data_IF_397119374310
#
_entry.id   IF_397119374310
#
_cell.length_a   1.000
_cell.length_b   1.000
_cell.length_c   1.000
_cell.angle_alpha   90.00
_cell.angle_beta   90.00
_cell.angle_gamma   90.00
#
_symmetry.space_group_name_H-M   'P 1'
#
loop_
_entity.id
_entity.type
_entity.pdbx_description
1 polymer ?
#
# COMPACT_ATOMS: atom_id res chain seq x y z
N UNK A 1 24.53 4.78 22.45
CA UNK A 1 23.78 4.99 21.08
C UNK A 1 22.32 4.95 21.00
N UNK A 2 21.88 6.42 20.88
CA UNK A 2 20.19 6.37 21.46
C UNK A 2 19.26 5.88 20.28
N UNK A 3 17.80 5.27 20.78
CA UNK A 3 17.36 4.21 20.42
C UNK A 3 16.71 4.71 19.50
N UNK A 4 16.62 4.20 18.15
CA UNK A 4 15.99 4.06 16.88
C UNK A 4 15.11 3.36 17.23
N UNK A 5 13.64 5.04 18.00
CA UNK A 5 12.32 4.26 17.74
C UNK A 5 12.47 3.88 16.32
N UNK A 6 11.48 2.39 16.38
CA UNK A 6 11.88 2.05 14.72
C UNK A 6 11.01 2.50 13.86
N UNK A 7 11.17 3.62 13.04
CA UNK A 7 10.00 4.43 12.18
C UNK A 7 9.22 3.89 11.99
N UNK A 8 7.58 3.92 11.97
CA UNK A 8 6.49 3.52 12.10
C UNK A 8 6.71 2.92 10.65
N UNK A 9 6.50 1.54 10.66
CA UNK A 9 6.89 1.09 9.00
C UNK A 9 5.57 1.30 7.93
N UNK A 10 4.47 1.85 8.75
CA UNK A 10 3.75 1.97 7.72
C UNK A 10 3.72 4.05 7.48
N UNK A 11 4.74 4.42 7.76
CA UNK A 11 5.14 6.00 7.58
C UNK A 11 6.03 5.88 6.64
N UNK A 12 6.57 4.97 6.97
CA UNK A 12 8.01 4.58 5.97
C UNK A 12 7.93 4.18 4.73
N UNK A 13 7.05 3.42 4.54
CA UNK A 13 5.85 2.64 3.46
C UNK A 13 5.63 3.71 2.68
N UNK A 14 4.36 4.77 3.38
CA UNK A 14 3.50 5.62 2.80
C UNK A 14 4.82 6.96 2.12
N UNK A 15 5.88 7.14 2.81
CA UNK A 15 6.90 8.29 1.94
C UNK A 15 7.70 7.70 0.82
N UNK A 16 7.54 6.12 1.23
CA UNK A 16 8.51 5.66 0.25
C UNK A 16 7.57 5.36 -1.26
N UNK A 17 6.03 5.76 -1.24
CA UNK A 17 5.25 4.98 -2.52
C UNK A 17 5.26 6.63 -3.17
N UNK A 18 4.86 7.64 -2.60
CA UNK A 18 5.50 9.41 -2.65
C UNK A 18 6.30 9.30 -3.66
N UNK A 19 7.44 9.24 -2.66
CA UNK A 19 8.93 9.69 -3.53
C UNK A 19 9.32 8.78 -4.97
N UNK A 20 9.11 7.04 -4.60
CA UNK A 20 8.85 6.48 -6.27
C UNK A 20 7.75 6.89 -6.98
N UNK A 21 6.60 7.81 -6.77
CA UNK A 21 5.64 8.06 -7.34
C UNK A 21 4.91 6.69 -8.20
N UNK A 22 4.00 5.78 -7.22
CA UNK A 22 3.68 4.41 -7.48
C UNK A 22 3.02 4.50 -8.48
N UNK A 23 2.22 5.10 -8.55
CA UNK A 23 1.46 5.44 -10.08
C UNK A 23 2.37 4.98 -11.32
N UNK A 24 3.32 5.25 -11.40
CA UNK A 24 4.43 5.18 -12.44
C UNK A 24 4.43 3.94 -12.86
N UNK A 25 4.04 3.14 -11.97
CA UNK A 25 4.55 1.72 -11.97
C UNK A 25 3.67 0.64 -12.66
N UNK A 26 2.16 1.46 -13.20
CA UNK A 26 1.10 1.37 -13.43
C UNK A 26 0.42 1.83 -14.48
N UNK A 27 -0.30 0.81 -15.45
CA UNK A 27 -1.08 1.43 -16.61
C UNK A 27 -1.92 2.27 -16.29
N UNK A 28 -2.65 2.73 -16.88
CA UNK A 28 -3.41 3.43 -16.83
C UNK A 28 -5.23 3.25 -15.95
N UNK A 29 -5.46 2.14 -17.16
CA UNK A 29 -6.40 1.59 -16.86
C UNK A 29 -6.59 0.31 -15.44
N UNK A 30 -5.43 0.08 -15.47
CA UNK A 30 -5.05 -0.86 -13.74
C UNK A 30 -5.22 -0.05 -13.03
N UNK A 31 -4.92 1.33 -13.06
CA UNK A 31 -5.09 2.67 -11.75
C UNK A 31 -6.45 2.64 -11.56
N UNK A 32 -7.19 3.20 -12.72
CA UNK A 32 -8.80 3.53 -12.93
C UNK A 32 -9.26 2.54 -11.76
N UNK A 33 -9.08 1.19 -12.61
CA UNK A 33 -9.96 0.05 -12.06
C UNK A 33 -9.33 -0.27 -10.62
N UNK A 34 -8.47 -0.20 -10.17
CA UNK A 34 -7.63 -0.65 -8.95
C UNK A 34 -8.47 0.53 -8.16
N UNK A 35 -8.35 1.92 -8.22
CA UNK A 35 -8.95 2.84 -7.49
C UNK A 35 -10.14 2.20 -7.27
N UNK A 36 -11.12 2.31 -7.81
CA UNK A 36 -12.67 1.92 -7.70
C UNK A 36 -12.53 0.47 -6.87
N UNK A 37 -11.74 -0.01 -7.10
CA UNK A 37 -11.77 -1.28 -6.17
C UNK A 37 -11.47 -1.01 -4.55
N UNK A 38 -10.34 0.33 -4.22
CA UNK A 38 -10.31 0.66 -2.86
C UNK A 38 -11.03 1.24 -2.61
N UNK A 39 -12.20 1.85 -3.19
CA UNK A 39 -13.41 2.88 -2.99
C UNK A 39 -14.53 1.82 -2.57
N UNK A 40 -14.32 0.62 -3.24
CA UNK A 40 -15.43 0.16 -2.94
C UNK A 40 -15.17 -0.85 -1.96
N UNK A 41 -13.89 -1.02 -0.80
CA UNK A 41 -13.76 -1.29 0.30
C UNK A 41 -13.52 -3.15 -0.16
N UNK A 42 -12.88 -3.32 -1.30
CA UNK A 42 -12.48 -4.80 -2.03
C UNK A 42 -11.37 -5.51 -1.46
N UNK A 43 -10.55 -4.26 -0.41
CA UNK A 43 -9.16 -4.94 0.18
C UNK A 43 -9.81 -5.53 1.00
N UNK A 44 -9.61 -6.90 2.17
CA UNK A 44 -9.93 -7.06 3.13
C UNK A 44 -8.70 -7.31 3.79
N UNK A 45 -9.13 -6.97 4.89
CA UNK A 45 -7.90 -6.91 6.49
C UNK A 45 -7.24 -5.73 6.06
N UNK A 46 -6.26 -5.20 7.46
CA UNK A 46 -5.83 -3.68 7.63
C UNK A 46 -4.32 -4.51 6.76
N UNK A 47 -3.69 -3.29 5.96
CA UNK A 47 -2.89 -3.41 5.15
C UNK A 47 -1.53 -3.79 6.45
N UNK A 48 -1.10 -4.87 6.30
CA UNK A 48 0.27 -4.30 7.86
C UNK A 48 1.25 -4.54 7.04
N UNK A 49 2.00 -3.56 6.38
CA UNK A 49 3.84 -2.88 6.39
C UNK A 49 4.37 -4.12 7.35
N UNK A 50 5.54 -4.80 6.07
CA UNK A 50 6.24 -5.54 6.66
C UNK A 50 7.92 -5.20 5.99
N UNK A 51 9.25 -5.09 7.16
CA UNK A 51 10.23 -4.82 6.01
C UNK A 51 10.86 -6.51 5.80
N UNK A 52 11.01 -7.00 4.76
CA UNK A 52 11.80 -7.70 4.63
C UNK A 52 13.03 -7.56 3.88
N UNK A 53 14.17 -7.48 4.69
CA UNK A 53 15.70 -7.16 4.32
C UNK A 53 15.67 -6.11 3.84
N UNK A 54 15.97 -5.14 2.88
CA UNK A 54 15.79 -3.56 2.61
C UNK A 54 14.63 -3.43 1.96
N UNK A 55 13.52 -4.53 1.51
CA UNK A 55 12.21 -3.96 0.85
C UNK A 55 11.25 -3.22 1.63
N UNK A 56 10.25 -2.99 1.86
CA UNK A 56 9.39 -2.52 2.70
C UNK A 56 8.49 -3.04 1.72
N UNK A 57 7.42 -4.23 2.16
CA UNK A 57 6.36 -5.39 2.03
C UNK A 57 5.37 -5.24 2.56
N UNK A 58 4.28 -5.16 1.59
CA UNK A 58 2.83 -4.82 1.92
C UNK A 58 2.17 -6.03 1.14
N UNK A 59 1.28 -7.01 2.06
CA UNK A 59 0.44 -7.65 1.68
C UNK A 59 -1.17 -8.06 1.73
N UNK A 60 -1.97 -8.44 1.23
CA UNK A 60 -3.69 -8.28 1.35
C UNK A 60 -4.43 -8.62 0.62
N UNK A 61 -5.70 -9.39 0.73
CA UNK A 61 -6.38 -10.31 0.22
C UNK A 61 -6.99 -8.96 -0.71
N UNK A 62 -7.82 -9.54 -1.75
CA UNK A 62 -8.48 -8.17 -2.80
C UNK A 62 -9.88 -9.39 -3.23
N UNK A 63 -10.84 -8.67 -2.98
CA UNK A 63 -11.77 -9.89 -4.18
C UNK A 63 -12.34 -9.18 -5.04
N UNK A 64 -12.07 -10.33 -6.34
CA UNK A 64 -12.28 -9.46 -7.35
C UNK A 64 -13.68 -9.19 -8.36
N UNK A 65 -13.81 -9.69 -8.97
CA UNK A 65 -15.15 -8.99 -10.14
C UNK A 65 -16.43 -10.75 -9.88
N UNK A 66 -15.49 -11.40 -9.49
CA UNK A 66 -16.84 -12.92 -9.08
C UNK A 66 -16.10 -13.01 -7.59
N UNK A 67 -17.00 -14.17 -7.21
CA UNK A 67 -16.42 -14.86 -5.78
C UNK A 67 -14.94 -15.17 -5.77
N UNK A 68 -13.65 -15.06 -6.41
CA UNK A 68 -12.92 -15.38 -6.14
C UNK A 68 -12.03 -13.87 -5.50
N UNK A 69 -10.91 -14.74 -4.81
CA UNK A 69 -10.12 -13.76 -3.94
C UNK A 69 -8.48 -13.89 -4.65
N UNK A 70 -7.67 -13.09 -4.53
CA UNK A 70 -6.87 -12.90 -4.53
C UNK A 70 -5.48 -12.30 -3.54
N UNK A 71 -4.37 -13.14 -3.57
CA UNK A 71 -3.36 -12.78 -2.49
C UNK A 71 -2.43 -11.89 -3.36
N UNK A 72 -2.51 -10.49 -2.92
CA UNK A 72 -1.69 -9.37 -3.61
C UNK A 72 -0.48 -8.93 -2.36
N UNK A 73 0.39 -8.69 -2.97
CA UNK A 73 1.97 -8.25 -2.72
C UNK A 73 2.34 -7.22 -3.88
N UNK A 74 3.12 -6.00 -2.53
CA UNK A 74 4.03 -5.24 -3.43
C UNK A 74 5.15 -4.95 -2.45
N UNK A 75 6.25 -4.71 -3.27
CA UNK A 75 7.37 -4.04 -2.48
C UNK A 75 8.15 -2.78 -3.13
N UNK A 76 8.76 -2.55 -2.26
CA UNK A 76 9.05 -1.07 -2.85
C UNK A 76 10.62 -0.96 -2.07
N UNK A 77 11.81 -0.65 -2.02
CA UNK A 77 13.28 -0.54 -2.01
C UNK A 77 13.17 1.02 -2.06
N UNK A 78 13.40 1.87 -0.56
CA UNK A 78 13.32 3.19 0.19
C UNK A 78 15.02 3.39 -0.59
N UNK A 79 15.93 2.32 -0.72
CA UNK A 79 17.08 2.88 -1.24
C UNK A 79 17.50 2.88 -2.50
N UNK A 80 16.26 2.54 -3.43
CA UNK A 80 16.17 2.40 -4.90
C UNK A 80 15.14 2.58 -5.41
N UNK A 81 15.01 3.78 -5.16
CA UNK A 81 13.56 4.44 -6.17
C UNK A 81 13.50 4.72 -7.36
N UNK A 82 14.60 4.09 -8.19
CA UNK A 82 14.47 4.37 -9.55
C UNK A 82 13.43 3.16 -9.94
N UNK A 83 13.77 1.56 -8.80
CA UNK A 83 13.30 0.13 -9.00
C UNK A 83 11.64 0.51 -9.42
N UNK A 84 11.14 1.39 -8.65
CA UNK A 84 9.31 1.45 -8.59
C UNK A 84 8.74 0.45 -7.42
N UNK A 85 7.44 0.48 -7.97
CA UNK A 85 6.86 -0.88 -7.05
C UNK A 85 6.73 -1.81 -7.96
N UNK A 86 7.38 -3.11 -7.25
CA UNK A 86 7.33 -4.67 -8.03
C UNK A 86 5.66 -5.14 -6.94
N UNK A 87 5.00 -5.65 -8.11
CA UNK A 87 3.88 -6.28 -7.44
C UNK A 87 3.56 -7.12 -7.99
N UNK A 88 3.48 -8.30 -7.35
CA UNK A 88 2.57 -9.78 -7.56
C UNK A 88 1.27 -10.51 -6.90
N UNK A 89 0.45 -11.01 -7.84
CA UNK A 89 -0.50 -11.03 -7.95
C UNK A 89 -0.92 -12.47 -7.61
N UNK A 90 -1.79 -13.56 -6.89
CA UNK A 90 -2.20 -14.61 -7.84
C UNK A 90 -3.45 -14.50 -8.55
N UNK A 91 -3.76 -13.54 -9.43
CA UNK A 91 -4.70 -12.98 -10.32
C UNK A 91 -4.17 -13.66 -11.54
N UNK A 92 -5.08 -13.86 -12.66
CA UNK A 92 -4.86 -14.14 -14.22
C UNK A 92 -3.86 -13.14 -14.76
N UNK A 93 -3.62 -11.45 -14.47
CA UNK A 93 -2.57 -10.49 -14.85
C UNK A 93 -1.02 -10.87 -14.03
N UNK A 94 -0.98 -11.68 -12.97
CA UNK A 94 0.01 -11.79 -12.55
C UNK A 94 0.65 -10.52 -11.22
N UNK A 95 1.48 -9.77 -11.92
CA UNK A 95 1.99 -8.44 -12.16
C UNK A 95 1.11 -7.07 -12.32
N UNK A 96 1.68 -6.08 -11.87
CA UNK A 96 1.46 -4.60 -12.17
C UNK A 96 -0.34 -4.82 -12.23
N UNK A 97 -1.00 -5.75 -11.75
CA UNK A 97 -2.10 -5.29 -11.76
C UNK A 97 -3.53 -4.99 -11.40
N UNK A 98 -4.60 -3.96 -11.25
CA UNK A 98 -5.64 -3.56 -10.95
C UNK A 98 -5.98 -3.79 -9.14
N UNK A 99 -5.59 -5.22 -9.12
CA UNK A 99 -5.87 -5.40 -7.67
C UNK A 99 -4.60 -5.08 -6.57
N UNK A 100 -2.99 -4.98 -6.95
CA UNK A 100 -1.98 -4.65 -6.44
C UNK A 100 -2.29 -2.52 -5.95
N UNK A 101 -3.02 -2.07 -7.24
CA UNK A 101 -3.15 -0.88 -7.13
C UNK A 101 -4.14 -0.71 -6.30
N UNK A 102 -4.83 -1.18 -6.00
CA UNK A 102 -6.35 -1.60 -4.77
C UNK A 102 -5.77 -1.64 -3.65
N UNK A 103 -4.54 -2.32 -3.33
CA UNK A 103 -3.63 -2.32 -1.94
C UNK A 103 -3.22 -1.22 -1.65
N UNK A 104 -2.67 -0.57 -2.86
CA UNK A 104 -1.76 0.33 -2.16
C UNK A 104 -3.01 1.94 -2.26
N UNK A 105 -3.86 2.33 -2.49
CA UNK A 105 -4.94 3.03 -2.30
C UNK A 105 -5.21 2.85 -1.19
N UNK A 106 -5.97 1.56 -0.89
CA UNK A 106 -6.80 1.03 0.43
C UNK A 106 -5.30 1.84 1.86
N UNK A 107 -4.18 1.42 1.64
CA UNK A 107 -3.28 1.69 2.36
C UNK A 107 -3.14 2.61 3.04
N UNK A 108 -3.10 3.86 1.60
CA UNK A 108 -2.80 5.53 1.65
C UNK A 108 -4.34 5.69 2.25
N UNK A 109 -5.60 5.52 1.90
CA UNK A 109 -7.15 6.15 2.38
C UNK A 109 -6.87 5.63 4.19
N UNK A 110 -6.26 4.23 4.05
CA UNK A 110 -6.12 4.00 5.71
C UNK A 110 -5.48 5.09 7.02
N UNK A 111 -4.09 5.29 6.23
CA UNK A 111 -3.07 5.74 6.53
C UNK A 111 -3.84 7.15 6.84
N UNK A 112 -4.45 8.32 5.74
CA UNK A 112 -4.61 9.37 5.92
C UNK A 112 -6.03 9.08 6.86
N UNK A 113 -6.80 8.53 6.54
CA UNK A 113 -7.93 8.59 7.66
C UNK A 113 -7.71 7.93 8.94
N UNK A 114 -6.91 7.29 9.41
CA UNK A 114 -5.74 7.24 10.57
C UNK A 114 -5.47 8.48 11.09
N UNK A 115 -4.34 9.54 10.68
CA UNK A 115 -3.90 10.57 10.28
C UNK A 115 -4.98 11.25 11.19
N UNK A 116 -6.03 11.68 10.07
CA UNK A 116 -6.92 12.68 10.70
C UNK A 116 -7.98 12.04 11.79
N UNK A 117 -7.94 11.22 12.03
CA UNK A 117 -8.74 10.50 13.24
C UNK A 117 -7.70 10.61 14.46
N UNK A 118 -6.73 11.37 14.76
CA UNK A 118 -5.73 11.63 16.19
C UNK A 118 -6.56 13.07 16.68
N UNK A 119 -7.37 12.96 17.73
CA UNK A 119 -7.83 13.68 17.91
C UNK A 119 -6.71 14.67 18.64
N UNK A 120 -6.35 15.70 18.41
CA UNK A 120 -5.27 16.65 18.95
C UNK A 120 -5.22 16.66 19.75
N UNK A 121 -4.15 16.40 20.39
CA UNK A 121 -3.61 17.00 21.69
C UNK A 121 -4.10 17.92 22.00
N UNK A 122 -5.15 17.81 23.75
CA UNK A 122 -5.77 19.08 23.76
C UNK A 122 -4.55 19.28 24.60
N UNK A 123 -3.91 20.74 24.02
CA UNK A 123 -3.27 21.50 25.36
C UNK A 123 -3.88 22.16 26.25
N UNK A 124 -4.35 21.11 27.30
CA UNK A 124 -5.07 21.21 28.55
C UNK A 124 -4.56 22.59 29.40
N UNK A 125 -5.24 23.92 29.34
CA UNK A 125 -4.72 24.57 30.68
C UNK A 125 -3.56 24.97 31.53
#
# INVERSE_FOLDING_TARGET
>A
MPDAHPSDPALALYHTLENVQWQRSFDARSLTRGQGYARQGRVRHGTRPEQEGEMLVLRAQVDGSGRSRYLTSLAVDPHNPPMGVVSDCSCPVGRQCKHAVAVIQSFIDELEANGSKRPGITAGA
#
